data_IF_789348918697
#
_entry.id   IF_789348918697
#
_cell.length_a   1.000
_cell.length_b   1.000
_cell.length_c   1.000
_cell.angle_alpha   90.00
_cell.angle_beta   90.00
_cell.angle_gamma   90.00
#
_symmetry.space_group_name_H-M   'P 1'
#
loop_
_entity.id
_entity.type
_entity.pdbx_description
1 polymer ?
#
# COMPACT_ATOMS: atom_id res chain seq x y z
N UNK A 1 67.07 3.18 -58.62
CA UNK A 1 67.38 4.37 -59.50
C UNK A 1 66.08 5.72 -59.04
N UNK A 2 66.47 6.56 -58.99
CA UNK A 2 65.55 7.51 -58.49
C UNK A 2 64.21 7.98 -59.14
N UNK A 3 63.95 9.06 -58.43
CA UNK A 3 62.81 10.22 -59.00
C UNK A 3 60.83 9.43 -59.29
N UNK A 4 60.36 9.99 -58.39
CA UNK A 4 59.68 11.15 -58.06
C UNK A 4 58.84 10.93 -57.48
N UNK A 5 58.30 12.25 -56.15
CA UNK A 5 57.49 12.54 -55.96
C UNK A 5 56.26 13.60 -56.64
N UNK A 6 54.79 13.89 -56.81
CA UNK A 6 54.23 15.50 -56.05
C UNK A 6 52.74 15.04 -55.83
N UNK A 7 52.73 16.65 -54.80
CA UNK A 7 51.44 16.29 -54.55
C UNK A 7 50.82 17.47 -54.39
N UNK A 8 49.28 18.28 -55.04
CA UNK A 8 48.19 18.08 -53.40
C UNK A 8 46.83 17.77 -53.79
N UNK A 9 46.16 17.72 -52.86
CA UNK A 9 44.65 17.58 -52.69
C UNK A 9 43.74 19.62 -53.03
N UNK A 10 42.31 20.21 -53.26
CA UNK A 10 41.34 19.29 -52.75
C UNK A 10 40.16 19.26 -53.67
N UNK A 11 38.94 19.77 -53.16
CA UNK A 11 37.51 19.75 -53.46
C UNK A 11 36.72 18.32 -54.22
N UNK A 12 35.58 18.44 -53.58
CA UNK A 12 34.84 19.05 -53.19
C UNK A 12 33.09 18.71 -53.39
N UNK A 13 32.15 18.44 -52.45
CA UNK A 13 30.67 17.71 -52.62
C UNK A 13 29.96 18.31 -53.76
N UNK A 14 29.44 17.09 -53.74
CA UNK A 14 27.93 17.30 -54.40
C UNK A 14 27.01 16.27 -54.21
N UNK A 15 26.02 16.40 -53.83
CA UNK A 15 24.84 15.58 -53.54
C UNK A 15 24.62 14.15 -52.85
N UNK A 16 24.08 13.45 -51.79
CA UNK A 16 22.99 14.06 -51.27
C UNK A 16 21.89 13.24 -51.60
N UNK A 17 21.23 12.22 -50.69
CA UNK A 17 19.88 11.80 -50.72
C UNK A 17 20.58 10.26 -51.56
N UNK A 18 20.84 9.29 -50.71
CA UNK A 18 19.27 8.93 -49.88
C UNK A 18 18.91 8.20 -48.20
N UNK A 19 18.73 8.90 -47.43
CA UNK A 19 18.86 8.34 -46.07
C UNK A 19 17.25 8.62 -45.59
N UNK A 20 16.45 8.18 -46.27
CA UNK A 20 15.01 8.31 -45.54
C UNK A 20 14.25 7.24 -45.76
N UNK A 21 14.71 5.75 -45.18
CA UNK A 21 14.02 4.58 -44.84
C UNK A 21 13.99 3.57 -43.33
N UNK A 22 14.77 4.24 -42.16
CA UNK A 22 14.69 3.34 -41.53
C UNK A 22 14.19 3.84 -40.43
N UNK A 23 13.69 5.03 -40.00
CA UNK A 23 12.65 6.07 -39.35
C UNK A 23 11.88 6.07 -39.49
N UNK A 24 10.97 5.21 -39.84
CA UNK A 24 9.58 5.24 -40.52
C UNK A 24 9.00 4.24 -39.73
N UNK A 25 9.34 2.84 -39.79
CA UNK A 25 8.98 1.61 -38.99
C UNK A 25 8.38 1.89 -37.45
N UNK A 26 9.16 2.71 -36.61
CA UNK A 26 8.63 2.63 -35.40
C UNK A 26 7.67 3.33 -34.45
N UNK A 27 7.35 4.39 -35.67
CA UNK A 27 6.13 5.24 -35.73
C UNK A 27 4.76 4.82 -35.86
N UNK A 28 4.80 3.80 -36.52
CA UNK A 28 3.43 2.82 -36.46
C UNK A 28 3.32 1.88 -35.75
N UNK A 29 3.40 2.19 -34.57
CA UNK A 29 3.39 0.96 -33.14
C UNK A 29 2.70 2.08 -32.04
N UNK A 30 2.22 3.26 -32.43
CA UNK A 30 1.29 4.41 -31.57
C UNK A 30 0.31 4.72 -31.71
N UNK A 31 0.01 3.72 -33.02
CA UNK A 31 -1.84 4.04 -33.19
C UNK A 31 -2.55 3.28 -33.57
N UNK A 32 -2.58 1.79 -32.51
CA UNK A 32 -3.62 1.27 -32.06
C UNK A 32 -4.44 1.50 -30.87
N UNK A 33 -4.06 2.38 -30.15
CA UNK A 33 -4.64 2.34 -28.77
C UNK A 33 -5.82 3.58 -28.60
N UNK A 34 -6.92 3.20 -29.08
CA UNK A 34 -8.43 3.53 -28.87
C UNK A 34 -9.45 3.14 -29.17
N UNK A 35 -9.22 1.61 -29.34
CA UNK A 35 -10.54 0.86 -29.34
C UNK A 35 -10.54 0.05 -28.05
N UNK A 36 -9.25 -0.08 -26.78
CA UNK A 36 -9.18 -0.81 -26.03
C UNK A 36 -9.66 -0.44 -24.84
N UNK A 37 -10.58 0.92 -24.40
CA UNK A 37 -11.41 1.16 -23.51
C UNK A 37 -12.80 1.27 -24.20
N UNK A 38 -13.41 0.43 -23.78
CA UNK A 38 -15.49 0.95 -23.76
C UNK A 38 -15.45 1.80 -22.15
N UNK A 39 -15.69 3.02 -22.20
CA UNK A 39 -16.04 4.14 -20.86
C UNK A 39 -17.48 3.54 -20.78
N UNK A 40 -17.13 2.88 -19.74
CA UNK A 40 -18.46 2.60 -18.67
C UNK A 40 -18.53 3.77 -18.11
N UNK A 41 -19.69 4.59 -18.83
CA UNK A 41 -20.54 6.01 -17.98
C UNK A 41 -21.15 5.31 -17.24
N UNK A 42 -21.34 4.97 -16.33
CA UNK A 42 -22.50 4.30 -15.20
C UNK A 42 -23.18 5.91 -14.99
N UNK A 43 -24.12 5.89 -16.07
CA UNK A 43 -25.55 7.01 -15.67
C UNK A 43 -25.88 6.77 -14.16
N UNK A 44 -25.99 7.90 -13.52
CA UNK A 44 -26.34 7.93 -12.19
C UNK A 44 -27.85 7.89 -12.52
N UNK A 45 -28.29 7.09 -13.09
CA UNK A 45 -30.07 7.13 -13.12
C UNK A 45 -30.95 6.97 -11.78
N UNK A 46 -30.95 8.11 -11.32
CA UNK A 46 -31.69 8.66 -10.26
C UNK A 46 -33.54 8.55 -10.79
N UNK A 47 -33.99 7.34 -10.13
CA UNK A 47 -35.75 7.40 -10.15
C UNK A 47 -36.19 8.45 -11.25
N UNK A 48 -36.85 7.97 -11.94
CA UNK A 48 -38.38 8.05 -12.00
C UNK A 48 -39.25 6.94 -12.40
N UNK A 49 -40.53 7.28 -12.89
CA UNK A 49 -41.99 5.87 -12.94
C UNK A 49 -42.22 6.11 -14.28
N UNK A 50 -43.25 4.80 -14.43
CA UNK A 50 -44.19 4.53 -15.06
C UNK A 50 -44.12 4.42 -17.11
N UNK A 51 -44.88 3.54 -18.16
CA UNK A 51 -44.61 2.51 -18.33
C UNK A 51 -45.16 2.24 -20.10
N UNK A 52 -44.21 1.34 -20.63
CA UNK A 52 -44.44 0.82 -21.95
C UNK A 52 -43.27 0.53 -22.84
N UNK A 53 -43.30 -0.62 -24.24
CA UNK A 53 -44.32 -1.76 -23.73
C UNK A 53 -43.30 -2.49 -25.34
N UNK A 54 -42.80 -3.57 -24.65
CA UNK A 54 -42.45 -4.55 -25.24
C UNK A 54 -41.51 -4.66 -26.40
N UNK A 55 -40.40 -5.22 -26.49
CA UNK A 55 -39.69 -5.65 -27.84
C UNK A 55 -39.07 -7.03 -27.13
N UNK A 56 -39.29 -8.32 -27.90
CA UNK A 56 -38.85 -9.67 -27.03
C UNK A 56 -37.96 -10.61 -27.94
N UNK A 57 -37.00 -11.26 -27.05
CA UNK A 57 -36.07 -11.80 -27.40
C UNK A 57 -34.98 -12.78 -26.57
N UNK A 58 -35.24 -14.02 -25.90
CA UNK A 58 -34.11 -14.94 -25.34
C UNK A 58 -33.54 -14.37 -23.61
N UNK A 59 -34.24 -15.27 -22.71
CA UNK A 59 -33.13 -15.99 -21.95
C UNK A 59 -32.71 -14.91 -21.06
N UNK A 60 -33.26 -14.31 -20.07
CA UNK A 60 -32.43 -13.38 -18.76
C UNK A 60 -32.42 -13.95 -17.54
N UNK A 61 -31.53 -14.55 -16.62
CA UNK A 61 -31.60 -14.78 -15.92
C UNK A 61 -29.75 -14.19 -14.93
N UNK A 62 -29.45 -13.09 -15.75
CA UNK A 62 -28.04 -12.63 -16.06
C UNK A 62 -27.12 -10.94 -14.82
N UNK A 63 -28.71 -10.34 -14.94
CA UNK A 63 -28.56 -9.08 -14.24
C UNK A 63 -28.29 -9.22 -12.79
N UNK A 64 -29.58 -9.60 -12.30
CA UNK A 64 -29.21 -9.45 -10.60
C UNK A 64 -28.30 -10.75 -9.96
N UNK A 65 -28.63 -11.71 -10.56
CA UNK A 65 -27.36 -13.05 -10.11
C UNK A 65 -25.49 -12.07 -9.91
N UNK A 66 -25.31 -10.99 -11.25
CA UNK A 66 -23.90 -9.96 -11.23
C UNK A 66 -24.38 -9.15 -10.04
N UNK A 67 -25.33 -8.29 -10.16
CA UNK A 67 -25.63 -7.46 -8.98
C UNK A 67 -25.26 -7.98 -7.28
N UNK A 68 -26.08 -9.27 -7.00
CA UNK A 68 -25.80 -10.01 -5.83
C UNK A 68 -24.16 -10.49 -5.69
N UNK A 69 -23.53 -10.67 -6.89
CA UNK A 69 -22.32 -11.13 -6.66
C UNK A 69 -21.33 -10.23 -6.18
N UNK A 70 -21.61 -8.72 -7.01
CA UNK A 70 -20.67 -7.58 -6.93
C UNK A 70 -20.72 -7.25 -5.40
N UNK A 71 -22.14 -6.91 -4.60
CA UNK A 71 -22.62 -6.67 -3.56
C UNK A 71 -21.93 -7.40 -3.11
N UNK A 72 -21.90 -8.86 -2.64
CA UNK A 72 -21.33 -9.92 -1.78
C UNK A 72 -19.82 -9.93 -1.85
N UNK A 73 -19.21 -9.53 -2.96
CA UNK A 73 -18.12 -9.05 -2.95
C UNK A 73 -17.34 -8.14 -1.96
N UNK A 74 -18.14 -6.90 -2.49
CA UNK A 74 -18.01 -5.74 -1.45
C UNK A 74 -17.93 -5.49 -0.54
N UNK A 75 -19.17 -6.31 0.02
CA UNK A 75 -19.91 -6.77 1.74
C UNK A 75 -18.60 -7.56 2.17
N UNK A 76 -18.18 -8.68 1.37
CA UNK A 76 -17.65 -9.76 2.85
C UNK A 76 -16.24 -9.91 1.93
N UNK A 77 -15.32 -8.82 0.91
CA UNK A 77 -14.16 -9.09 0.78
C UNK A 77 -13.93 -10.45 -0.08
N UNK A 78 -14.98 -11.16 -0.89
CA UNK A 78 -14.36 -12.62 -1.24
C UNK A 78 -15.44 -13.02 -2.14
N UNK A 79 -15.33 -13.70 -3.09
CA UNK A 79 -16.29 -14.59 -3.66
C UNK A 79 -16.91 -15.82 -3.20
N UNK A 80 -18.71 -16.03 -2.96
CA UNK A 80 -18.86 -17.09 -2.48
C UNK A 80 -18.60 -18.52 -3.64
N UNK A 81 -17.66 -18.89 -3.25
CA UNK A 81 -17.99 -20.69 -3.71
C UNK A 81 -19.11 -21.67 -3.28
N UNK A 82 -19.85 -22.10 -4.83
CA UNK A 82 -21.17 -22.84 -4.39
C UNK A 82 -20.91 -24.21 -3.78
N UNK A 83 -19.29 -24.80 -3.97
CA UNK A 83 -18.78 -25.88 -3.40
C UNK A 83 -18.40 -25.29 -2.00
N UNK A 84 -18.44 -24.32 -1.69
CA UNK A 84 -17.91 -23.95 -0.19
C UNK A 84 -18.40 -23.32 0.77
N UNK A 85 -19.66 -24.39 1.51
CA UNK A 85 -20.87 -23.05 2.41
C UNK A 85 -20.09 -22.69 3.47
N UNK A 86 -18.98 -23.52 3.76
CA UNK A 86 -18.62 -23.31 5.49
C UNK A 86 -17.76 -21.92 5.33
N UNK A 87 -17.37 -21.62 4.42
CA UNK A 87 -15.97 -20.32 3.82
C UNK A 87 -16.72 -19.69 3.78
N UNK A 88 -18.47 -19.46 3.34
CA UNK A 88 -19.54 -18.36 3.25
C UNK A 88 -20.27 -17.89 4.43
N UNK A 89 -20.28 -19.23 5.61
CA UNK A 89 -20.29 -18.73 7.07
C UNK A 89 -19.54 -17.97 7.82
N UNK A 90 -18.10 -18.51 7.31
CA UNK A 90 -16.96 -17.89 8.34
C UNK A 90 -17.23 -16.42 7.69
N UNK A 91 -17.01 -16.56 6.54
CA UNK A 91 -16.92 -15.21 6.14
C UNK A 91 -17.60 -13.82 6.28
N UNK A 92 -19.13 -14.42 6.84
CA UNK A 92 -20.41 -13.04 6.91
C UNK A 92 -20.27 -13.38 8.63
N UNK A 93 -19.89 -14.07 9.25
CA UNK A 93 -19.29 -14.34 11.06
C UNK A 93 -18.03 -13.27 11.39
N UNK A 94 -17.71 -13.39 10.37
CA UNK A 94 -16.15 -12.51 10.37
C UNK A 94 -16.05 -11.06 9.94
N UNK A 95 -17.31 -10.68 9.22
CA UNK A 95 -17.61 -9.43 8.46
C UNK A 95 -18.62 -8.52 9.57
N UNK A 96 -19.62 -9.32 10.26
CA UNK A 96 -20.42 -9.03 11.00
C UNK A 96 -20.27 -9.06 11.95
N UNK A 97 -20.33 -8.21 13.26
CA UNK A 97 -20.15 -8.16 14.63
C UNK A 97 -21.22 -7.54 14.97
N UNK A 98 -22.11 -9.12 15.78
CA UNK A 98 -23.36 -8.22 16.94
C UNK A 98 -22.70 -7.61 17.99
N UNK A 99 -23.45 -6.59 18.56
CA UNK A 99 -23.27 -5.79 19.47
C UNK A 99 -24.94 -5.46 20.46
N UNK A 100 -25.14 -5.89 21.59
CA UNK A 100 -26.19 -5.33 22.21
C UNK A 100 -25.83 -3.82 23.04
N UNK A 101 -26.92 -3.20 22.51
CA UNK A 101 -27.08 -1.51 23.24
C UNK A 101 -28.16 -1.30 23.68
N UNK A 102 -28.30 -1.24 24.43
CA UNK A 102 -29.90 -0.62 25.50
C UNK A 102 -31.00 -1.42 24.89
N UNK A 103 -30.68 -3.14 25.03
CA UNK A 103 -31.86 -4.27 24.34
C UNK A 103 -31.80 -4.28 23.15
N UNK A 104 -31.52 -3.23 22.27
CA UNK A 104 -31.09 -3.85 20.69
C UNK A 104 -30.06 -4.91 20.46
N UNK A 105 -30.57 -5.34 19.35
CA UNK A 105 -29.09 -5.85 19.14
C UNK A 105 -29.07 -5.37 17.66
N UNK A 106 -27.37 -4.87 17.72
CA UNK A 106 -27.13 -4.59 16.56
C UNK A 106 -26.10 -4.34 16.06
N UNK A 107 -25.96 -4.99 14.30
CA UNK A 107 -25.43 -5.62 13.34
C UNK A 107 -24.04 -4.51 12.63
N UNK A 108 -23.25 -4.26 13.31
CA UNK A 108 -21.68 -3.60 12.93
C UNK A 108 -21.17 -4.41 11.57
N UNK A 109 -21.38 -3.67 10.61
CA UNK A 109 -20.79 -4.15 9.84
C UNK A 109 -18.57 -3.87 9.36
N UNK A 110 -17.91 -4.20 9.76
CA UNK A 110 -16.45 -4.32 9.48
C UNK A 110 -15.98 -4.18 8.49
N UNK A 111 -16.02 -3.64 7.18
CA UNK A 111 -15.52 -3.87 6.07
C UNK A 111 -14.13 -4.92 6.30
N UNK A 112 -14.07 -5.94 5.30
CA UNK A 112 -12.28 -6.49 5.24
C UNK A 112 -11.38 -5.68 4.58
N UNK A 113 -11.41 -4.31 4.95
CA UNK A 113 -9.64 -4.33 5.41
C UNK A 113 -9.16 -5.30 5.54
N UNK A 114 -7.67 -4.88 4.59
CA UNK A 114 -6.64 -6.28 5.06
C UNK A 114 -6.03 -5.66 6.11
N UNK A 115 -6.67 -5.98 7.15
CA UNK A 115 -6.62 -6.11 8.70
C UNK A 115 -6.14 -7.93 8.82
N UNK A 116 -5.01 -7.92 7.77
CA UNK A 116 -4.00 -9.39 8.48
C UNK A 116 -3.87 -9.06 9.97
N UNK A 117 -4.67 -10.71 10.64
CA UNK A 117 -4.81 -10.18 12.14
C UNK A 117 -3.58 -9.66 13.06
N UNK A 118 -3.66 -8.42 13.84
CA UNK A 118 -3.54 -7.81 14.97
C UNK A 118 -1.99 -8.23 15.11
N UNK A 119 -1.93 -9.54 15.13
CA UNK A 119 -0.34 -10.11 15.97
C UNK A 119 1.14 -9.88 15.25
N UNK A 120 0.92 -10.11 13.89
CA UNK A 120 2.15 -10.12 12.96
C UNK A 120 2.82 -8.48 13.15
N UNK A 121 1.95 -7.57 13.55
CA UNK A 121 2.82 -6.11 13.14
C UNK A 121 2.44 -5.20 14.95
N UNK A 122 2.48 -5.82 15.52
CA UNK A 122 2.29 -4.95 16.86
C UNK A 122 3.27 -4.35 17.13
N UNK A 123 3.02 -3.01 17.35
CA UNK A 123 4.08 -2.46 18.08
C UNK A 123 4.90 -2.68 19.04
N UNK A 124 6.32 -2.77 18.11
CA UNK A 124 7.47 -3.64 18.92
C UNK A 124 8.50 -3.17 18.72
N UNK A 125 9.89 -3.68 19.36
CA UNK A 125 11.16 -2.64 18.77
C UNK A 125 11.19 -1.69 19.62
N UNK A 126 11.70 -0.66 18.30
CA UNK A 126 12.08 0.65 19.12
C UNK A 126 10.76 1.46 18.54
N UNK A 127 9.53 0.75 17.59
CA UNK A 127 8.16 1.69 17.58
C UNK A 127 7.61 1.18 18.78
N UNK A 128 7.34 0.19 19.82
CA UNK A 128 7.37 0.65 20.83
C UNK A 128 8.03 1.35 21.72
N UNK A 129 9.54 1.69 21.94
CA UNK A 129 10.32 2.80 23.38
C UNK A 129 9.65 3.88 21.77
N UNK A 130 9.62 4.18 21.06
CA UNK A 130 8.69 5.83 21.01
C UNK A 130 7.44 6.30 21.27
N UNK A 131 6.70 4.96 21.01
CA UNK A 131 5.24 5.25 20.91
C UNK A 131 4.85 5.34 22.25
N UNK A 132 6.04 4.29 23.43
CA UNK A 132 5.12 4.51 24.68
C UNK A 132 6.16 5.98 25.54
N UNK A 133 7.26 6.51 24.53
CA UNK A 133 7.51 7.77 25.08
C UNK A 133 6.78 8.83 24.48
N UNK A 134 6.20 8.66 23.93
CA UNK A 134 4.93 9.78 22.94
C UNK A 134 3.93 10.07 23.69
N UNK A 135 3.16 8.42 24.26
CA UNK A 135 2.88 8.58 25.32
C UNK A 135 2.83 9.37 26.55
N UNK A 136 3.84 8.93 27.46
CA UNK A 136 4.46 9.85 28.68
C UNK A 136 4.41 11.45 28.09
N UNK A 137 5.01 11.78 27.02
CA UNK A 137 4.95 12.71 26.40
C UNK A 137 3.64 13.58 26.38
N UNK A 138 2.81 13.20 25.45
CA UNK A 138 1.39 13.54 25.95
C UNK A 138 0.59 13.48 26.99
N UNK A 139 0.92 12.76 27.58
CA UNK A 139 -0.03 12.93 29.22
C UNK A 139 0.30 13.43 29.85
N UNK A 140 1.52 13.71 29.69
CA UNK A 140 2.27 14.84 30.80
C UNK A 140 2.05 16.13 29.97
N UNK A 141 1.91 16.30 28.61
CA UNK A 141 1.56 17.68 28.01
C UNK A 141 0.21 18.04 27.95
N UNK A 142 -0.56 17.07 27.87
CA UNK A 142 -2.02 17.71 27.71
C UNK A 142 -2.64 18.53 28.67
N UNK A 143 -2.44 17.86 30.31
CA UNK A 143 -2.90 18.42 31.40
C UNK A 143 -2.66 19.87 31.39
N UNK A 144 -1.01 19.86 31.08
CA UNK A 144 -0.45 21.11 31.58
C UNK A 144 -0.90 22.05 30.60
N UNK A 145 -1.59 22.08 29.30
CA UNK A 145 -2.16 22.49 28.14
C UNK A 145 -3.38 22.92 28.36
N UNK A 146 -4.05 22.24 28.99
CA UNK A 146 -4.99 22.97 29.37
C UNK A 146 -4.61 23.59 30.50
N UNK A 147 -4.54 23.68 31.54
CA UNK A 147 -4.21 24.58 32.73
C UNK A 147 -3.55 25.87 32.35
N UNK A 148 -3.06 25.87 30.95
CA UNK A 148 -2.72 27.19 30.88
C UNK A 148 -3.87 28.42 30.56
N UNK A 149 -3.25 29.45 30.91
CA UNK A 149 -4.06 30.71 31.08
C UNK A 149 -3.00 31.99 30.70
N UNK A 150 -4.03 33.21 29.68
CA UNK A 150 -3.39 33.96 29.00
C UNK A 150 -2.53 34.97 29.85
N UNK A 151 -1.23 35.21 30.14
CA UNK A 151 -0.88 36.67 30.97
C UNK A 151 -0.90 37.88 30.21
N UNK A 152 -1.75 37.79 29.39
CA UNK A 152 -2.42 39.05 28.47
C UNK A 152 -3.35 39.72 28.97
N UNK A 153 -4.07 40.82 29.14
CA UNK A 153 -5.11 40.97 29.55
C UNK A 153 -6.21 41.75 27.94
N UNK A 154 -5.08 41.59 27.21
CA UNK A 154 -6.04 41.93 25.91
C UNK A 154 -5.77 40.49 24.82
N UNK A 155 -5.81 39.18 25.70
CA UNK A 155 -5.66 37.83 24.89
C UNK A 155 -7.36 37.87 24.75
N UNK A 156 -7.70 37.39 23.35
CA UNK A 156 -9.00 36.97 23.05
C UNK A 156 -9.15 35.14 23.17
N UNK A 157 -10.36 35.22 23.89
CA UNK A 157 -10.59 33.50 24.44
C UNK A 157 -10.94 32.78 23.28
N UNK A 158 -11.62 33.43 21.95
CA UNK A 158 -11.50 32.00 20.62
C UNK A 158 -10.52 32.20 20.08
N UNK A 159 -9.23 32.79 20.11
CA UNK A 159 -7.88 32.74 19.39
C UNK A 159 -7.01 32.02 20.44
N UNK A 160 -7.15 32.14 21.77
CA UNK A 160 -6.90 31.17 22.59
C UNK A 160 -7.20 29.68 22.96
N UNK A 161 -8.60 29.53 22.50
CA UNK A 161 -9.14 28.08 22.66
C UNK A 161 -8.85 27.39 21.60
N UNK A 162 -8.63 28.23 19.90
CA UNK A 162 -8.15 27.65 19.02
C UNK A 162 -7.32 27.41 18.93
N UNK A 163 -6.29 27.83 19.71
CA UNK A 163 -4.29 27.21 19.38
C UNK A 163 -3.92 26.74 20.35
N UNK A 164 -5.28 26.19 21.30
CA UNK A 164 -4.98 25.35 21.95
C UNK A 164 -5.48 23.95 21.68
N UNK A 165 -6.22 23.95 20.71
CA UNK A 165 -6.69 23.01 20.78
C UNK A 165 -6.40 22.75 19.23
N UNK A 166 -5.92 23.41 18.26
CA UNK A 166 -4.81 23.35 17.59
C UNK A 166 -3.24 22.17 18.15
N UNK A 167 -2.87 22.74 18.94
CA UNK A 167 -1.57 21.97 19.52
C UNK A 167 -2.21 20.64 20.29
N UNK A 168 -3.53 20.73 21.01
CA UNK A 168 -3.73 19.49 21.31
C UNK A 168 -4.34 18.12 20.50
N UNK A 169 -4.48 18.78 19.46
CA UNK A 169 -5.00 18.17 18.38
C UNK A 169 -3.31 17.18 17.58
N UNK A 170 -2.39 17.92 17.29
CA UNK A 170 -1.13 17.65 16.58
C UNK A 170 -0.31 16.51 17.83
N UNK A 171 -0.59 16.75 19.08
CA UNK A 171 0.47 15.98 19.97
C UNK A 171 -0.73 14.68 19.90
N UNK A 172 -2.07 14.63 19.67
CA UNK A 172 -2.86 13.21 19.52
C UNK A 172 -2.38 12.79 18.86
N UNK A 173 -1.91 13.14 17.26
CA UNK A 173 -2.10 12.82 15.99
C UNK A 173 -0.52 12.35 16.02
N UNK A 174 0.66 12.98 16.60
CA UNK A 174 1.55 12.92 16.53
C UNK A 174 1.89 11.50 17.78
N UNK A 175 1.19 11.01 18.86
CA UNK A 175 1.29 9.55 19.18
C UNK A 175 0.03 8.73 18.49
N UNK A 176 -0.85 9.08 17.69
CA UNK A 176 -1.77 7.57 16.86
C UNK A 176 -0.64 7.55 15.84
N UNK A 177 0.38 8.40 15.23
CA UNK A 177 1.13 7.74 13.74
C UNK A 177 1.93 7.11 14.43
N UNK A 178 2.87 7.65 15.54
CA UNK A 178 3.46 6.26 15.94
C UNK A 178 3.55 4.94 16.34
N UNK A 179 1.89 5.05 16.30
CA UNK A 179 1.08 3.99 16.84
C UNK A 179 0.77 3.01 15.64
N UNK A 180 0.76 3.70 14.66
CA UNK A 180 0.52 2.49 13.21
C UNK A 180 0.90 1.72 12.81
N UNK A 181 -0.11 0.70 12.70
CA UNK A 181 0.73 -1.10 12.68
C UNK A 181 1.32 -1.20 11.20
N UNK A 182 2.88 -1.48 10.98
CA UNK A 182 3.83 -1.92 10.06
C UNK A 182 4.69 -0.33 10.64
N UNK A 183 4.42 0.58 11.52
CA UNK A 183 5.31 1.52 11.66
C UNK A 183 4.69 3.13 11.23
N UNK A 184 5.52 3.92 11.64
CA UNK A 184 5.33 5.49 11.50
C UNK A 184 5.46 5.48 9.80
N UNK A 185 4.95 6.63 9.66
CA UNK A 185 5.26 7.05 8.18
C UNK A 185 6.43 8.51 8.54
N UNK A 186 7.54 7.84 8.42
CA UNK A 186 8.63 9.09 8.66
C UNK A 186 8.31 10.60 8.27
N UNK A 187 7.68 10.53 6.78
CA UNK A 187 7.20 11.80 6.39
C UNK A 187 6.45 12.96 7.19
N UNK A 188 5.11 11.97 7.65
CA UNK A 188 3.71 12.77 8.36
C UNK A 188 4.24 12.68 9.78
N UNK A 189 5.19 12.19 10.55
CA UNK A 189 6.05 12.61 11.65
C UNK A 189 6.98 13.88 11.90
N UNK A 190 7.61 13.83 10.62
CA UNK A 190 8.96 14.83 10.64
C UNK A 190 7.71 16.55 10.39
N UNK A 191 6.95 16.01 9.17
CA UNK A 191 5.66 17.47 9.32
C UNK A 191 5.08 17.61 10.28
N UNK A 192 4.43 16.50 11.08
CA UNK A 192 4.09 16.98 13.11
C UNK A 192 4.71 17.80 13.48
N UNK A 193 6.11 17.27 13.56
CA UNK A 193 7.01 17.93 14.72
C UNK A 193 7.46 19.70 13.40
N UNK A 194 7.49 19.67 12.61
CA UNK A 194 7.37 21.16 11.85
C UNK A 194 6.63 21.59 12.23
N UNK A 195 5.28 21.17 12.34
CA UNK A 195 3.86 22.38 12.58
C UNK A 195 3.90 22.33 14.21
N UNK A 196 4.35 21.65 15.04
CA UNK A 196 4.70 22.15 16.42
C UNK A 196 5.62 22.74 16.93
N UNK A 197 6.44 22.72 16.03
CA UNK A 197 7.63 23.33 16.79
C UNK A 197 8.56 24.24 15.76
N UNK A 198 7.97 24.14 14.55
CA UNK A 198 9.20 25.19 13.05
C UNK A 198 10.10 24.09 12.84
N UNK A 199 10.47 24.80 12.02
CA UNK A 199 11.95 24.18 11.30
C UNK A 199 13.21 24.15 12.25
N UNK A 200 13.48 25.10 12.64
CA UNK A 200 14.43 25.38 13.54
C UNK A 200 14.38 24.23 14.71
N UNK A 201 16.00 23.93 15.10
CA UNK A 201 16.26 23.03 16.42
C UNK A 201 15.81 23.98 17.49
N UNK A 202 15.23 23.25 18.34
CA UNK A 202 14.49 24.27 19.57
C UNK A 202 15.83 23.92 20.08
N UNK A 203 16.50 25.20 20.90
CA UNK A 203 17.81 25.14 21.61
C UNK A 203 16.89 26.23 22.94
N UNK A 204 16.36 27.17 23.24
CA UNK A 204 15.56 27.66 23.86
C UNK A 204 14.36 27.55 23.67
N UNK A 205 13.95 26.67 24.50
CA UNK A 205 11.69 26.92 24.65
C UNK A 205 11.32 28.00 24.36
N UNK A 206 11.76 29.25 25.06
CA UNK A 206 11.04 30.62 24.88
C UNK A 206 11.29 30.99 23.71
N UNK A 207 12.08 30.56 22.93
CA UNK A 207 12.22 30.47 21.61
C UNK A 207 11.46 29.62 20.63
N UNK A 208 10.74 28.67 20.75
CA UNK A 208 10.09 27.67 19.80
C UNK A 208 9.33 28.59 18.99
N UNK A 209 8.95 27.98 17.98
CA UNK A 209 8.47 27.98 16.45
C UNK A 209 6.88 27.34 16.72
N UNK A 210 6.62 27.22 15.20
CA UNK A 210 5.32 25.96 15.13
C UNK A 210 3.92 26.50 15.50
N UNK A 211 2.98 25.79 16.26
CA UNK A 211 2.25 26.03 16.82
C UNK A 211 2.35 26.29 18.27
N UNK A 212 3.16 25.33 18.47
CA UNK A 212 3.76 25.90 20.26
C UNK A 212 4.33 27.06 20.44
N UNK A 213 5.15 27.63 19.44
CA UNK A 213 5.22 29.46 19.57
C UNK A 213 4.28 30.31 19.02
N UNK A 214 3.04 30.14 17.97
CA UNK A 214 2.01 30.75 18.12
C UNK A 214 0.99 30.61 19.45
N UNK A 215 0.61 29.10 20.03
CA UNK A 215 0.18 29.71 21.39
C UNK A 215 1.15 30.34 22.59
N UNK A 216 2.40 30.52 22.39
CA UNK A 216 3.26 31.23 23.12
C UNK A 216 3.01 32.41 23.04
N UNK A 217 2.79 33.48 21.74
CA UNK A 217 2.58 34.62 21.65
C UNK A 217 0.90 35.03 21.54
N UNK A 218 -0.12 34.57 21.28
CA UNK A 218 -1.85 34.10 21.80
C UNK A 218 -1.02 34.87 23.16
N UNK A 219 -1.04 33.16 24.35
CA UNK A 219 -1.23 33.71 25.76
C UNK A 219 0.12 34.68 25.92
N UNK A 220 1.34 34.98 25.73
CA UNK A 220 1.72 36.09 25.52
C UNK A 220 2.60 35.59 26.92
N UNK A 221 2.87 34.43 27.01
CA UNK A 221 3.69 33.68 28.08
C UNK A 221 4.91 34.15 27.51
N UNK A 222 5.60 35.41 28.41
CA UNK A 222 7.17 35.64 28.18
C UNK A 222 7.18 36.01 29.70
N UNK A 223 8.76 36.00 30.16
CA UNK A 223 9.21 36.12 31.45
C UNK A 223 9.21 37.55 31.85
N UNK A 224 8.68 38.62 30.83
CA UNK A 224 8.63 40.00 30.83
C UNK A 224 7.18 40.37 31.14
N UNK A 225 6.04 39.28 31.29
CA UNK A 225 4.88 39.74 31.16
C UNK A 225 4.48 38.72 32.91
N UNK A 226 5.12 38.24 33.47
CA UNK A 226 5.32 38.03 34.71
C UNK A 226 5.50 38.38 36.07
N UNK A 227 4.43 38.66 36.90
CA UNK A 227 4.76 39.42 37.92
C UNK A 227 3.97 38.64 39.09
N UNK A 228 3.64 37.60 39.10
CA UNK A 228 3.36 36.83 40.21
C UNK A 228 3.83 35.39 39.87
N UNK A 229 4.20 34.26 41.40
CA UNK A 229 4.16 32.96 41.13
C UNK A 229 3.51 32.42 40.30
N UNK A 230 1.61 32.41 40.16
CA UNK A 230 0.85 31.85 39.38
C UNK A 230 1.36 32.40 37.89
N UNK A 231 1.69 33.40 37.37
CA UNK A 231 2.08 33.50 36.37
C UNK A 231 3.63 33.08 36.12
N UNK A 232 4.66 32.41 36.82
CA UNK A 232 5.09 31.89 36.21
C UNK A 232 5.43 30.79 36.39
N UNK A 233 4.68 30.44 37.55
CA UNK A 233 4.38 28.30 37.17
C UNK A 233 3.40 28.53 35.99
N UNK A 234 2.82 29.23 35.29
CA UNK A 234 1.74 28.20 34.45
C UNK A 234 2.92 29.43 33.13
N UNK A 235 3.85 30.35 33.23
CA UNK A 235 4.96 30.00 31.92
C UNK A 235 6.03 28.56 32.26
N UNK A 236 6.33 28.21 33.38
CA UNK A 236 6.47 26.86 33.66
C UNK A 236 5.92 25.78 33.24
N UNK A 237 5.21 25.44 33.41
CA UNK A 237 3.84 24.82 32.65
C UNK A 237 4.06 24.54 31.18
N UNK A 238 4.26 25.98 30.72
CA UNK A 238 4.47 26.13 28.87
C UNK A 238 5.88 25.51 28.53
N UNK A 239 6.74 25.85 29.00
CA UNK A 239 8.33 25.37 29.06
C UNK A 239 8.41 23.77 28.99
N UNK A 240 7.47 22.94 30.13
CA UNK A 240 7.89 21.53 30.27
C UNK A 240 7.23 21.18 29.35
N UNK A 241 6.22 21.36 28.56
CA UNK A 241 5.18 21.00 27.30
C UNK A 241 6.12 21.00 26.02
N UNK A 242 6.84 22.37 25.99
CA UNK A 242 7.69 22.29 24.51
C UNK A 242 9.13 21.09 24.81
N UNK A 243 9.80 20.99 26.50
CA UNK A 243 10.35 20.27 26.46
C UNK A 243 10.55 18.66 26.55
N UNK A 244 9.29 18.41 26.43
CA UNK A 244 8.33 16.97 26.38
C UNK A 244 8.78 16.56 24.63
N UNK A 245 7.66 18.09 24.28
CA UNK A 245 7.71 17.85 22.32
C UNK A 245 9.35 17.82 22.05
N UNK A 246 9.94 18.59 22.38
CA UNK A 246 11.52 18.43 21.84
C UNK A 246 11.99 17.49 22.05
N UNK A 247 12.15 16.76 23.62
CA UNK A 247 12.98 15.75 23.46
C UNK A 247 12.16 14.28 22.88
N UNK A 248 11.25 14.34 22.61
CA UNK A 248 10.21 13.41 22.01
C UNK A 248 10.72 13.57 19.93
N UNK A 249 11.10 14.94 19.89
CA UNK A 249 11.41 14.90 18.26
C UNK A 249 12.70 14.79 18.45
N UNK A 250 13.72 14.89 19.65
CA UNK A 250 15.28 14.05 19.52
C UNK A 250 15.12 12.51 19.17
N UNK A 251 14.28 12.22 20.47
CA UNK A 251 14.30 10.51 20.57
C UNK A 251 13.77 10.01 18.96
N UNK A 252 12.92 10.74 17.95
CA UNK A 252 12.76 10.69 17.18
C UNK A 252 13.80 10.24 15.58
N UNK A 253 14.29 11.34 16.23
CA UNK A 253 15.66 12.04 15.21
C UNK A 253 16.51 11.19 15.21
N UNK A 254 16.88 9.76 16.17
CA UNK A 254 17.41 8.90 16.96
C UNK A 254 16.93 7.73 16.28
N UNK A 255 15.81 7.51 15.88
CA UNK A 255 15.22 6.15 15.35
C UNK A 255 14.73 6.13 14.47
N UNK A 256 14.52 7.26 13.61
CA UNK A 256 14.07 7.64 12.12
C UNK A 256 15.03 6.54 11.07
N UNK A 257 15.92 6.43 11.23
CA UNK A 257 16.55 5.30 10.31
C UNK A 257 15.92 4.13 10.26
N UNK A 258 15.56 3.99 11.21
CA UNK A 258 15.02 2.41 11.63
C UNK A 258 13.49 1.99 10.84
N UNK A 259 13.00 2.98 10.54
CA UNK A 259 11.49 3.24 9.75
C UNK A 259 12.16 3.90 8.65
N UNK A 260 12.80 4.05 7.70
CA UNK A 260 13.01 4.67 6.36
C UNK A 260 13.46 2.92 5.57
N UNK A 261 12.65 3.21 4.55
CA UNK A 261 12.69 1.47 3.82
C UNK A 261 13.87 1.29 3.36
N UNK A 262 15.23 1.74 3.83
CA UNK A 262 16.23 1.49 2.63
C UNK A 262 17.52 1.96 3.49
N UNK A 263 17.38 1.49 4.84
CA UNK A 263 18.52 1.28 5.74
C UNK A 263 18.99 -0.67 5.58
N UNK A 264 19.63 -1.04 6.06
CA UNK A 264 20.41 -2.72 6.24
C UNK A 264 19.65 -3.23 8.37
N UNK A 265 19.08 -2.13 8.66
CA UNK A 265 18.81 -2.00 9.83
C UNK A 265 17.34 -2.07 10.29
N UNK A 266 16.80 -2.78 9.90
CA UNK A 266 15.46 -2.38 9.59
C UNK A 266 14.49 -3.09 10.43
N UNK A 267 13.53 -2.88 10.82
CA UNK A 267 13.00 -3.46 11.99
C UNK A 267 12.14 -4.66 11.67
N UNK A 268 12.11 -5.63 11.87
CA UNK A 268 11.33 -6.96 12.12
C UNK A 268 10.19 -7.06 11.78
N UNK A 269 9.18 -6.15 12.94
CA UNK A 269 7.78 -5.90 12.64
C UNK A 269 7.35 -5.01 11.77
N UNK A 270 8.08 -4.38 11.18
CA UNK A 270 8.08 -3.36 9.75
C UNK A 270 8.29 -4.35 8.73
N UNK A 271 9.12 -4.93 8.64
CA UNK A 271 9.69 -5.91 7.45
C UNK A 271 8.70 -7.23 7.53
N UNK A 272 7.81 -7.52 8.30
CA UNK A 272 6.77 -8.83 8.46
C UNK A 272 5.57 -8.03 8.10
N UNK A 273 4.72 -6.88 7.91
CA UNK A 273 4.04 -6.16 7.72
C UNK A 273 4.13 -5.88 6.33
N UNK A 274 5.18 -5.27 6.00
CA UNK A 274 5.71 -5.48 4.31
C UNK A 274 5.48 -7.08 3.44
N UNK A 275 6.11 -8.10 4.16
CA UNK A 275 5.78 -9.30 3.45
C UNK A 275 4.77 -9.75 3.16
N UNK A 276 3.47 -9.53 4.47
CA UNK A 276 2.42 -9.72 4.45
C UNK A 276 1.56 -8.85 3.46
N UNK A 277 1.46 -7.50 2.91
CA UNK A 277 0.90 -6.55 2.25
C UNK A 277 1.08 -7.16 1.11
N UNK A 278 2.52 -7.71 0.69
CA UNK A 278 2.95 -8.20 -0.62
C UNK A 278 2.39 -9.72 -1.15
N UNK A 279 1.88 -10.07 0.43
CA UNK A 279 1.70 -11.72 0.04
C UNK A 279 -0.08 -11.38 -0.37
N UNK A 280 -0.73 -10.43 -0.08
CA UNK A 280 -1.97 -9.97 -0.34
C UNK A 280 -2.32 -10.04 -1.59
N UNK A 281 -1.30 -8.88 -2.15
CA UNK A 281 -0.90 -8.66 -3.58
C UNK A 281 -0.91 -9.46 -4.86
N UNK A 282 -0.07 -10.59 -4.34
CA UNK A 282 0.05 -11.75 -5.07
C UNK A 282 -1.71 -12.53 -4.98
N UNK A 283 -2.20 -12.66 -3.76
CA UNK A 283 -3.51 -13.10 -3.57
C UNK A 283 -4.51 -12.72 -4.63
N UNK A 284 -4.73 -10.91 -4.52
CA UNK A 284 -5.54 -10.66 -5.38
C UNK A 284 -4.59 -10.47 -7.00
N UNK A 285 -3.64 -10.65 -7.75
CA UNK A 285 -3.20 -10.61 -8.69
C UNK A 285 -3.30 -12.13 -9.50
N UNK A 286 -3.51 -13.37 -8.51
CA UNK A 286 -3.84 -14.75 -9.20
C UNK A 286 -5.73 -14.21 -9.17
N UNK A 287 -6.44 -13.22 -8.30
CA UNK A 287 -7.87 -13.23 -9.17
C UNK A 287 -7.75 -12.33 -10.47
N UNK A 288 -6.61 -11.46 -10.55
CA UNK A 288 -6.79 -11.04 -12.09
C UNK A 288 -6.53 -11.74 -13.16
N UNK A 289 -5.61 -12.89 -12.89
CA UNK A 289 -5.12 -14.05 -13.81
C UNK A 289 -6.30 -14.99 -14.15
N UNK A 290 -7.34 -15.14 -13.08
CA UNK A 290 -8.21 -15.71 -13.42
C UNK A 290 -9.80 -15.12 -14.09
N UNK A 291 -9.57 -13.44 -13.94
CA UNK A 291 -10.38 -12.53 -14.85
C UNK A 291 -10.13 -12.29 -16.06
N UNK A 292 -8.91 -12.46 -16.21
CA UNK A 292 -8.24 -12.49 -17.46
C UNK A 292 -8.73 -13.55 -18.62
N UNK A 293 -7.87 -14.58 -18.08
CA UNK A 293 -8.44 -15.85 -18.25
C UNK A 293 -10.22 -16.19 -18.95
N UNK A 294 -10.93 -15.52 -18.32
CA UNK A 294 -12.54 -15.25 -18.18
C UNK A 294 -13.07 -15.09 -18.89
N UNK A 295 -12.30 -13.47 -19.65
CA UNK A 295 -12.70 -12.53 -20.38
C UNK A 295 -12.29 -13.34 -21.77
N UNK A 296 -11.81 -13.93 -21.93
CA UNK A 296 -11.17 -14.82 -23.07
C UNK A 296 -11.67 -16.07 -23.41
N UNK A 297 -12.61 -16.61 -22.65
CA UNK A 297 -13.73 -17.27 -22.63
C UNK A 297 -12.53 -19.00 -21.69
N UNK A 298 -11.78 -18.81 -21.42
CA UNK A 298 -10.76 -19.98 -20.80
C UNK A 298 -11.44 -20.32 -19.24
N UNK A 299 -12.63 -20.83 -19.55
CA UNK A 299 -13.36 -21.44 -18.64
C UNK A 299 -12.72 -21.94 -17.17
N UNK A 300 -12.86 -22.23 -16.17
CA UNK A 300 -12.34 -22.78 -14.85
C UNK A 300 -12.65 -24.53 -15.11
N UNK A 301 -13.22 -25.05 -16.05
CA UNK A 301 -12.87 -26.83 -16.70
C UNK A 301 -11.36 -27.03 -17.51
N UNK A 302 -11.56 -25.25 -18.59
CA UNK A 302 -10.05 -25.99 -19.15
C UNK A 302 -9.05 -25.35 -18.58
N UNK A 303 -9.07 -24.34 -17.80
CA UNK A 303 -8.26 -24.11 -16.72
C UNK A 303 -6.93 -25.39 -15.55
N UNK A 304 -8.49 -26.76 -15.61
CA UNK A 304 -7.97 -27.40 -14.96
C UNK A 304 -7.22 -28.62 -16.12
N UNK A 305 -7.09 -28.21 -17.66
CA UNK A 305 -6.37 -29.13 -18.42
C UNK A 305 -5.51 -28.59 -19.41
N UNK A 306 -5.07 -27.49 -19.17
CA UNK A 306 -3.97 -26.83 -19.65
C UNK A 306 -3.11 -27.23 -18.58
N UNK A 307 -2.08 -27.51 -19.16
CA UNK A 307 -0.49 -28.44 -19.19
C UNK A 307 0.38 -27.88 -19.45
N UNK A 308 1.03 -27.10 -18.38
CA UNK A 308 1.99 -26.07 -18.64
C UNK A 308 3.27 -27.15 -18.50
N UNK A 309 4.20 -26.57 -19.23
CA UNK A 309 5.79 -27.47 -19.63
C UNK A 309 6.95 -26.62 -18.66
N UNK A 310 7.85 -27.12 -18.26
CA UNK A 310 8.65 -26.18 -17.48
C UNK A 310 10.14 -26.95 -18.04
N UNK A 311 11.39 -26.35 -18.03
CA UNK A 311 12.61 -26.87 -18.47
C UNK A 311 13.55 -27.19 -17.80
N UNK A 312 13.33 -27.10 -16.30
CA UNK A 312 14.13 -27.90 -15.38
C UNK A 312 14.37 -29.12 -15.55
N UNK A 313 14.74 -30.13 -15.80
CA UNK A 313 15.55 -31.71 -16.02
C UNK A 313 14.31 -32.33 -14.92
N UNK A 314 14.02 -31.79 -13.35
CA UNK A 314 13.13 -32.22 -12.42
C UNK A 314 11.94 -31.67 -12.13
N UNK A 315 11.78 -30.48 -13.23
CA UNK A 315 10.00 -29.99 -12.97
C UNK A 315 9.56 -31.00 -13.91
N UNK A 316 8.48 -31.46 -13.28
CA UNK A 316 6.53 -32.38 -13.72
C UNK A 316 6.55 -31.24 -14.55
N UNK A 317 5.66 -31.39 -15.56
CA UNK A 317 4.33 -30.63 -15.66
C UNK A 317 3.55 -30.25 -14.44
N UNK A 318 2.62 -29.42 -14.77
CA UNK A 318 1.54 -28.67 -13.69
C UNK A 318 0.22 -28.24 -14.58
N UNK A 319 -0.96 -28.52 -14.26
CA UNK A 319 -2.11 -27.60 -14.83
C UNK A 319 -1.89 -25.98 -14.62
N UNK A 320 -2.07 -25.26 -15.08
CA UNK A 320 -2.71 -23.39 -15.06
C UNK A 320 -3.51 -23.49 -13.85
N UNK A 321 -4.67 -24.33 -13.44
CA UNK A 321 -5.23 -24.39 -12.20
C UNK A 321 -4.81 -24.45 -10.96
N UNK A 322 -4.06 -25.35 -10.99
CA UNK A 322 -3.07 -26.20 -10.25
C UNK A 322 -1.68 -25.51 -9.66
N UNK A 323 -0.74 -24.69 -10.47
CA UNK A 323 -0.01 -23.39 -10.61
C UNK A 323 -1.20 -22.10 -9.67
N UNK A 324 -2.13 -21.24 -10.28
CA UNK A 324 -2.42 -20.56 -9.81
C UNK A 324 -3.31 -20.65 -8.21
N UNK A 325 -4.15 -22.35 -8.00
CA UNK A 325 -4.65 -22.78 -6.72
C UNK A 325 -3.17 -22.53 -5.25
N UNK A 326 -2.14 -23.04 -5.77
CA UNK A 326 -0.81 -23.20 -5.18
C UNK A 326 0.04 -21.65 -4.71
N UNK A 327 -0.12 -20.83 -5.63
CA UNK A 327 0.13 -19.89 -5.46
C UNK A 327 -0.89 -18.83 -4.30
N UNK A 328 -2.01 -19.32 -4.77
CA UNK A 328 -2.80 -18.62 -3.72
C UNK A 328 -3.27 -19.36 -2.66
N UNK A 329 -3.20 -20.53 -2.24
CA UNK A 329 -2.69 -20.63 -1.06
C UNK A 329 -1.58 -20.65 -0.40
N UNK A 330 -0.36 -20.41 -0.77
CA UNK A 330 0.96 -19.88 -0.54
C UNK A 330 0.66 -18.55 0.11
N UNK A 331 0.15 -17.77 -0.96
CA UNK A 331 -0.31 -16.40 -0.11
C UNK A 331 -0.94 -16.25 0.42
N UNK A 332 -2.38 -16.95 1.06
CA UNK A 332 -3.41 -16.25 1.76
C UNK A 332 -3.63 -17.43 3.09
N UNK A 333 -2.42 -18.51 3.22
CA UNK A 333 -2.18 -19.46 3.91
C UNK A 333 -0.99 -19.54 4.58
N UNK A 334 -0.03 -20.36 3.63
CA UNK A 334 1.11 -21.02 4.22
C UNK A 334 1.71 -19.72 4.32
N UNK A 335 1.93 -18.58 4.06
CA UNK A 335 2.86 -17.64 4.29
C UNK A 335 2.79 -16.97 4.99
N UNK A 336 1.58 -16.53 5.56
CA UNK A 336 0.51 -15.91 6.80
C UNK A 336 1.02 -16.67 7.82
N UNK A 337 0.38 -17.96 7.56
CA UNK A 337 1.00 -19.00 8.83
C UNK A 337 2.74 -19.31 9.25
N UNK A 338 3.44 -19.00 8.56
CA UNK A 338 4.59 -19.66 8.72
C UNK A 338 5.29 -18.12 9.16
N UNK A 339 4.91 -16.77 8.66
CA UNK A 339 5.28 -15.86 9.19
C UNK A 339 4.66 -15.45 10.87
N UNK A 340 3.27 -15.63 11.26
CA UNK A 340 3.02 -16.06 12.40
C UNK A 340 3.72 -16.73 13.26
N UNK A 341 4.20 -18.26 13.29
CA UNK A 341 4.76 -19.01 14.02
C UNK A 341 5.92 -19.06 13.89
N UNK A 342 7.08 -18.19 12.92
CA UNK A 342 8.63 -18.76 12.99
C UNK A 342 9.25 -17.21 12.81
N UNK A 343 8.69 -15.81 12.87
CA UNK A 343 9.19 -14.91 12.39
C UNK A 343 9.74 -14.90 11.08
N UNK A 344 10.61 -14.48 12.28
CA UNK A 344 12.24 -14.51 11.07
C UNK A 344 12.64 -15.80 10.64
N UNK A 345 12.99 -16.64 11.11
CA UNK A 345 12.96 -18.03 10.58
C UNK A 345 11.61 -18.30 9.30
N UNK A 346 10.39 -18.20 9.82
CA UNK A 346 9.59 -18.19 8.80
C UNK A 346 9.75 -17.74 7.83
N UNK A 347 9.99 -16.44 7.57
CA UNK A 347 9.73 -15.96 6.69
C UNK A 347 11.37 -16.57 5.67
N UNK A 348 12.26 -16.43 6.12
CA UNK A 348 13.44 -17.48 5.73
C UNK A 348 13.16 -18.57 4.94
N UNK A 349 12.37 -19.25 5.61
CA UNK A 349 11.62 -20.80 4.88
C UNK A 349 10.77 -20.41 3.93
N UNK A 350 10.24 -18.95 3.75
CA UNK A 350 9.55 -19.08 2.32
C UNK A 350 10.28 -18.76 1.36
N UNK A 351 11.53 -17.83 1.17
CA UNK A 351 12.20 -17.68 -0.03
C UNK A 351 12.38 -18.73 -1.14
N UNK A 352 12.73 -20.05 -0.64
CA UNK A 352 12.90 -20.90 -1.83
C UNK A 352 11.50 -21.18 -2.55
N UNK A 353 9.90 -20.75 -1.89
CA UNK A 353 8.69 -21.33 -1.91
C UNK A 353 8.64 -20.29 -3.02
N UNK A 354 8.66 -18.56 -2.89
CA UNK A 354 8.03 -17.75 -3.55
C UNK A 354 8.70 -17.83 -4.34
N UNK A 355 10.45 -17.81 -4.84
CA UNK A 355 11.63 -17.76 -6.03
C UNK A 355 11.02 -18.35 -6.77
N UNK A 356 10.70 -20.03 -6.33
CA UNK A 356 10.06 -21.18 -7.42
C UNK A 356 8.71 -20.67 -8.03
N UNK A 357 7.75 -20.33 -7.30
CA UNK A 357 6.32 -19.62 -7.54
C UNK A 357 6.81 -18.77 -8.87
N UNK A 358 7.33 -17.50 -8.83
CA UNK A 358 8.10 -16.58 -9.85
C UNK A 358 8.63 -17.63 -10.78
N UNK A 359 9.93 -17.98 -10.91
CA UNK A 359 9.95 -19.07 -11.87
C UNK A 359 9.06 -20.03 -12.72
N UNK A 360 7.96 -20.39 -12.08
CA UNK A 360 7.11 -21.29 -12.76
C UNK A 360 5.99 -20.55 -13.66
N UNK A 361 5.59 -19.39 -13.08
CA UNK A 361 4.28 -18.27 -13.60
C UNK A 361 5.68 -18.01 -14.56
N UNK A 362 6.56 -17.37 -14.79
CA UNK A 362 7.03 -16.50 -15.79
C UNK A 362 7.78 -17.78 -16.98
N UNK A 363 7.85 -19.08 -16.85
CA UNK A 363 8.34 -20.03 -17.25
C UNK A 363 6.66 -20.52 -18.07
N UNK A 364 5.37 -20.27 -17.47
CA UNK A 364 4.42 -20.33 -17.85
C UNK A 364 3.67 -19.24 -18.94
N UNK A 365 4.81 -18.14 -19.38
CA UNK A 365 4.49 -16.97 -20.06
C UNK A 365 5.23 -17.56 -21.62
N UNK A 366 3.93 -17.31 -22.02
CA UNK A 366 4.02 -17.63 -23.80
C UNK A 366 5.00 -16.53 -24.33
N UNK A 367 6.16 -16.99 -25.58
CA UNK A 367 7.04 -16.05 -25.78
C UNK A 367 7.03 -16.36 -27.21
N UNK A 368 7.53 -15.05 -27.81
CA UNK A 368 7.63 -15.85 -29.46
C UNK A 368 9.23 -16.79 -29.89
N UNK A 369 9.53 -16.20 -28.85
CA UNK A 369 11.21 -17.11 -29.52
C UNK A 369 11.49 -17.68 -27.70
N UNK A 370 12.18 -18.88 -27.61
CA UNK A 370 13.01 -19.10 -26.36
C UNK A 370 12.15 -19.50 -25.00
N UNK A 371 10.87 -19.71 -25.28
CA UNK A 371 10.00 -19.64 -24.05
C UNK A 371 9.88 -20.99 -23.61
N UNK A 372 8.93 -21.34 -22.31
CA UNK A 372 8.95 -23.10 -21.82
C UNK A 372 8.12 -23.65 -22.87
N UNK A 373 6.67 -22.86 -22.90
CA UNK A 373 5.48 -23.00 -23.32
C UNK A 373 5.44 -22.95 -24.93
N UNK A 374 5.00 -24.04 -25.82
CA UNK A 374 4.52 -24.09 -27.12
C UNK A 374 3.93 -23.26 -27.34
N UNK A 375 3.59 -22.35 -28.22
CA UNK A 375 2.65 -21.22 -28.76
C UNK A 375 1.17 -21.82 -29.25
N UNK A 376 1.48 -23.52 -29.80
CA UNK A 376 0.61 -24.14 -30.89
C UNK A 376 -0.09 -24.92 -30.38
N UNK A 377 0.51 -25.51 -28.81
CA UNK A 377 0.19 -26.66 -27.72
C UNK A 377 -0.87 -25.86 -27.31
N UNK A 378 -0.83 -24.85 -26.96
CA UNK A 378 -1.97 -24.28 -25.56
C UNK A 378 -3.22 -23.75 -26.30
N UNK A 379 -4.52 -23.37 -26.01
CA UNK A 379 -5.48 -22.75 -26.66
C UNK A 379 -5.30 -21.35 -26.54
N UNK A 380 -6.21 -20.99 -27.85
CA UNK A 380 -5.51 -19.50 -28.55
C UNK A 380 -6.03 -18.49 -27.54
N UNK A 381 -6.88 -18.41 -26.45
CA UNK A 381 -6.95 -17.74 -25.57
C UNK A 381 -6.44 -17.35 -24.70
N UNK A 382 -4.90 -18.23 -24.23
CA UNK A 382 -4.01 -18.49 -23.35
C UNK A 382 -2.86 -17.38 -23.59
N UNK A 383 -2.79 -17.75 -24.91
CA UNK A 383 -1.74 -17.08 -25.44
C UNK A 383 -1.77 -15.49 -26.21
N UNK A 384 -2.81 -14.53 -25.63
CA UNK A 384 -3.60 -13.11 -25.60
C UNK A 384 -2.59 -12.62 -25.01
N UNK A 385 -2.86 -11.61 -25.31
CA UNK A 385 -1.82 -10.66 -24.71
C UNK A 385 -2.98 -9.52 -22.89
N UNK A 386 -3.84 -10.42 -23.15
CA UNK A 386 -4.69 -9.85 -21.61
C UNK A 386 -4.11 -11.15 -20.73
N UNK A 387 -4.46 -12.28 -21.70
CA UNK A 387 -3.49 -13.26 -20.28
C UNK A 387 -2.15 -13.41 -19.87
N UNK A 388 -1.35 -12.90 -20.91
CA UNK A 388 -0.08 -13.02 -20.93
C UNK A 388 0.48 -11.59 -19.91
N UNK A 389 -0.19 -10.25 -19.77
CA UNK A 389 -0.17 -9.39 -19.30
C UNK A 389 -0.14 -9.82 -17.79
N UNK A 390 -1.40 -9.84 -17.78
CA UNK A 390 -1.62 -10.61 -16.01
C UNK A 390 -0.63 -11.66 -15.01
N UNK A 391 -0.23 -12.60 -16.34
CA UNK A 391 0.55 -13.22 -15.77
C UNK A 391 2.28 -12.99 -15.88
N UNK A 392 2.32 -11.91 -16.51
CA UNK A 392 3.24 -11.08 -16.10
C UNK A 392 3.56 -10.03 -15.02
N UNK A 393 2.29 -9.64 -14.20
CA UNK A 393 2.05 -8.78 -13.12
C UNK A 393 1.94 -9.61 -12.25
N UNK A 394 1.37 -10.99 -12.24
CA UNK A 394 1.91 -11.77 -11.02
C UNK A 394 3.09 -12.27 -10.90
N UNK A 395 4.03 -12.37 -11.69
CA UNK A 395 5.50 -12.11 -11.58
C UNK A 395 6.10 -11.50 -11.20
N UNK A 396 5.93 -10.60 -11.27
CA UNK A 396 6.56 -8.91 -10.75
C UNK A 396 5.84 -8.82 -9.24
N UNK A 397 4.60 -8.94 -8.63
CA UNK A 397 4.41 -9.15 -7.27
C UNK A 397 5.13 -10.03 -6.49
N UNK A 398 5.57 -11.25 -7.36
CA UNK A 398 6.06 -12.20 -6.80
C UNK A 398 7.35 -12.15 -6.10
N UNK A 399 8.41 -11.58 -7.32
CA UNK A 399 9.41 -11.02 -7.42
C UNK A 399 9.59 -10.00 -6.16
N UNK A 400 8.50 -9.13 -5.74
CA UNK A 400 8.69 -8.16 -5.00
C UNK A 400 8.60 -8.77 -3.64
N UNK A 401 7.56 -9.95 -3.41
CA UNK A 401 7.48 -10.68 -2.11
C UNK A 401 8.64 -11.69 -2.04
N UNK A 402 9.63 -11.77 -2.75
CA UNK A 402 11.22 -12.71 -3.22
C UNK A 402 12.32 -11.44 -2.29
N UNK A 403 12.05 -10.51 -2.72
CA UNK A 403 13.30 -9.16 -2.60
C UNK A 403 12.83 -9.32 -1.36
N UNK A 404 11.53 -8.68 -0.73
CA UNK A 404 11.04 -8.60 0.82
C UNK A 404 11.56 -9.38 1.39
N UNK A 405 11.52 -10.67 1.29
CA UNK A 405 12.06 -12.01 2.45
C UNK A 405 13.82 -12.25 1.95
N UNK A 406 14.01 -11.29 1.05
CA UNK A 406 15.39 -11.31 0.98
C UNK A 406 16.34 -10.69 1.95
N UNK A 407 15.83 -9.68 2.45
CA UNK A 407 16.24 -8.33 3.13
C UNK A 407 16.12 -8.85 4.84
N UNK A 408 15.59 -10.13 4.88
CA UNK A 408 16.11 -11.03 6.17
C UNK A 408 17.23 -11.73 6.43
N UNK A 409 18.21 -12.20 5.13
CA UNK A 409 19.39 -12.78 5.56
C UNK A 409 20.18 -12.44 6.34
#
# INVERSE_FOLDING_TARGET
>A
MRKNRDIPIPNGDLNSQSSVSLASNERLREFTDLTAYPFLTEEVSRFSTTPGQIGSGAEGTAPLGRIVEGALRDVLGWRPNARRPKEFVAALTQTFTAKTVDDQEIWEWTPRSYAIQSDIGAVTGAQASIYTRAKVARDQSIPLLEGLSPLRSDADEEDTSAIRAIVRFEIDELVNELGVEGGPRVQRINSLFESLLGSNTVTNPELVGGQLGQLRKAFGLKRNKVNTIEEEQNLTNFLIIVDYITALKQSWAAQQTYFDRVGTDVFLGTQLVLVSRALAVVAESVQEVYFAMDSVFLGAAERQTIELIFKAEDESPLFVGELLDWIYYFATEKGPHLIREGGKAGVRALQGTAKRLSDLVRQAIVTSYGGAQDPGGLPAGYGTGRVQRALAELVDYLDEVTELIGQFD
#
